data_IF_566766444851
#
_entry.id   IF_566766444851
#
_cell.length_a   1.000
_cell.length_b   1.000
_cell.length_c   1.000
_cell.angle_alpha   90.00
_cell.angle_beta   90.00
_cell.angle_gamma   90.00
#
_symmetry.space_group_name_H-M   'P 1'
#
loop_
_entity.id
_entity.type
_entity.pdbx_description
1 polymer ?
#
# COMPACT_ATOMS: atom_id res chain seq x y z
N UNK A 1 -3.47 -3.17 2.09
CA UNK A 1 -2.71 -3.58 3.99
C UNK A 1 -2.86 -2.38 4.39
N UNK A 2 -2.59 -0.95 4.81
CA UNK A 2 -2.47 -0.32 6.14
C UNK A 2 -4.08 -0.29 6.71
N UNK A 3 -5.24 -0.11 5.49
CA UNK A 3 -6.49 0.36 5.94
C UNK A 3 -7.47 -1.42 6.42
N UNK A 4 -6.51 -2.10 5.91
CA UNK A 4 -7.79 -3.55 5.64
C UNK A 4 -6.68 -4.60 6.86
N UNK A 5 -8.01 -5.29 7.19
CA UNK A 5 -7.55 -6.57 8.90
C UNK A 5 -7.86 -7.86 7.38
N UNK A 6 -6.21 -7.89 7.18
CA UNK A 6 -6.71 -9.51 6.42
C UNK A 6 -4.75 -10.26 6.95
N UNK A 7 -5.07 -11.59 6.74
CA UNK A 7 -3.82 -12.50 7.52
C UNK A 7 -2.87 -12.16 6.51
N UNK A 8 -2.53 -11.03 6.60
CA UNK A 8 -0.74 -10.79 5.70
C UNK A 8 0.07 -11.76 5.91
N UNK A 9 1.55 -11.89 5.35
CA UNK A 9 2.50 -12.33 5.61
C UNK A 9 3.56 -11.80 7.09
N UNK A 10 3.92 -12.10 7.40
CA UNK A 10 4.86 -12.18 8.54
C UNK A 10 5.34 -10.64 8.52
N UNK A 11 6.23 -10.74 7.37
CA UNK A 11 6.69 -8.89 7.06
C UNK A 11 5.81 -8.27 6.83
N UNK A 12 4.43 -8.32 5.95
CA UNK A 12 3.94 -7.40 5.56
C UNK A 12 3.19 -7.06 7.18
N UNK A 13 2.68 -7.82 7.86
CA UNK A 13 1.49 -7.94 9.45
C UNK A 13 2.88 -6.88 10.28
N UNK A 14 3.97 -7.18 10.13
CA UNK A 14 4.98 -6.50 10.92
C UNK A 14 4.95 -5.10 10.84
N UNK A 15 5.09 -4.53 9.26
CA UNK A 15 5.27 -3.39 8.92
C UNK A 15 4.10 -2.54 9.06
N UNK A 16 2.82 -3.19 8.59
CA UNK A 16 1.23 -2.77 9.19
C UNK A 16 1.27 -2.47 10.12
N UNK A 17 1.67 -3.31 11.10
CA UNK A 17 1.82 -2.43 12.78
C UNK A 17 2.21 -1.29 13.19
N UNK A 18 3.77 -1.39 12.84
CA UNK A 18 4.52 -0.41 12.91
C UNK A 18 4.03 0.52 12.44
N UNK A 19 3.68 0.90 10.84
CA UNK A 19 2.78 1.91 10.99
C UNK A 19 1.73 2.65 11.83
N UNK A 20 0.62 2.03 11.80
CA UNK A 20 -0.58 2.15 12.48
C UNK A 20 -0.36 2.21 14.11
N UNK A 21 0.79 2.08 14.41
CA UNK A 21 1.40 2.81 16.02
C UNK A 21 1.78 3.65 15.70
N UNK A 22 2.54 4.88 14.67
CA UNK A 22 2.90 5.98 14.45
C UNK A 22 1.94 6.76 14.02
N UNK A 23 0.89 6.09 13.07
CA UNK A 23 0.11 6.79 12.05
C UNK A 23 -1.49 6.95 11.96
N UNK A 24 -2.29 7.46 12.43
CA UNK A 24 -3.60 7.16 12.54
C UNK A 24 -4.04 6.45 10.67
N UNK A 25 -4.56 5.47 10.92
CA UNK A 25 -5.20 4.37 9.36
C UNK A 25 -5.89 5.04 8.47
N UNK A 26 -6.78 6.29 8.88
CA UNK A 26 -7.67 7.27 8.25
C UNK A 26 -6.71 8.12 7.24
N UNK A 27 -5.32 8.33 7.65
CA UNK A 27 -4.45 9.25 6.91
C UNK A 27 -3.96 8.83 6.18
N UNK A 28 -4.14 7.46 5.54
CA UNK A 28 -3.44 7.05 4.35
C UNK A 28 -3.96 7.32 3.30
N UNK A 29 -3.96 7.49 2.31
CA UNK A 29 -4.61 7.15 0.93
C UNK A 29 -3.58 6.41 0.09
N UNK A 30 -4.51 5.76 -1.05
CA UNK A 30 -4.12 5.34 -2.19
C UNK A 30 -3.99 6.45 -3.10
N UNK A 31 -2.78 6.56 -3.62
CA UNK A 31 -2.43 7.28 -5.04
C UNK A 31 -2.59 5.73 -6.25
N UNK A 32 -3.12 6.17 -6.94
CA UNK A 32 -2.89 4.91 -8.61
C UNK A 32 -1.05 5.40 -9.19
N UNK A 33 -1.09 4.31 -9.11
CA UNK A 33 0.33 4.45 -9.66
C UNK A 33 0.85 5.22 -11.05
N UNK A 34 0.12 5.21 -12.07
CA UNK A 34 0.13 6.33 -13.46
C UNK A 34 0.36 7.60 -12.61
N UNK A 35 -0.02 7.99 -11.20
CA UNK A 35 0.13 9.10 -10.64
C UNK A 35 0.82 9.35 -9.47
N UNK A 36 1.91 8.05 -9.48
CA UNK A 36 2.36 7.81 -7.99
C UNK A 36 3.52 8.51 -7.55
N UNK A 37 4.00 9.76 -7.43
CA UNK A 37 5.33 10.09 -7.44
C UNK A 37 6.70 8.96 -7.45
N UNK A 38 6.29 8.42 -6.23
CA UNK A 38 7.61 7.72 -6.63
C UNK A 38 7.58 6.18 -7.63
N UNK A 39 6.59 5.95 -8.56
CA UNK A 39 6.43 5.50 -9.58
C UNK A 39 7.04 5.77 -10.75
N UNK A 40 6.84 6.97 -10.78
CA UNK A 40 6.94 8.05 -11.88
C UNK A 40 8.66 8.52 -12.35
N UNK A 41 8.79 8.79 -11.24
CA UNK A 41 10.56 9.00 -11.18
C UNK A 41 11.51 7.92 -11.13
N UNK A 42 12.64 8.13 -12.42
CA UNK A 42 13.75 7.23 -12.32
C UNK A 42 14.89 8.01 -11.23
N UNK A 43 15.09 6.99 -10.57
CA UNK A 43 16.71 6.72 -9.44
C UNK A 43 17.58 7.74 -9.97
N UNK A 44 17.48 8.53 -9.27
CA UNK A 44 18.77 9.85 -9.34
C UNK A 44 18.44 10.73 -10.15
N UNK A 45 16.65 11.37 -10.49
CA UNK A 45 16.86 12.28 -10.94
C UNK A 45 16.48 13.61 -9.98
N UNK A 46 17.05 14.79 -10.66
CA UNK A 46 16.89 15.88 -9.90
C UNK A 46 15.56 16.24 -8.98
N UNK A 47 15.87 17.29 -8.15
CA UNK A 47 14.41 17.66 -7.12
C UNK A 47 12.89 18.07 -8.51
N UNK A 48 12.02 17.13 -7.92
CA UNK A 48 10.83 17.04 -8.82
C UNK A 48 10.11 17.69 -7.86
N UNK A 49 9.16 18.48 -8.27
CA UNK A 49 8.48 19.68 -8.20
C UNK A 49 7.37 18.82 -7.54
N UNK A 50 6.80 17.71 -7.17
CA UNK A 50 5.58 17.33 -6.97
C UNK A 50 4.53 17.17 -8.63
N UNK A 51 3.20 16.34 -8.32
CA UNK A 51 2.12 16.71 -9.08
C UNK A 51 1.46 17.99 -8.85
N UNK A 52 0.61 18.20 -9.38
CA UNK A 52 0.26 19.40 -9.04
C UNK A 52 -0.56 19.28 -7.78
N UNK A 53 -1.88 18.33 -8.29
CA UNK A 53 -2.12 18.12 -6.66
C UNK A 53 -1.66 17.83 -5.59
N UNK A 54 -0.90 17.73 -5.54
CA UNK A 54 0.31 17.50 -4.04
C UNK A 54 -0.15 18.90 -3.40
N UNK A 55 0.00 20.01 -4.49
CA UNK A 55 0.23 21.18 -3.58
C UNK A 55 -1.23 21.89 -3.23
N UNK A 56 -2.50 21.25 -3.60
CA UNK A 56 -3.42 21.47 -3.26
C UNK A 56 -4.36 20.95 -2.07
N UNK A 57 -5.13 21.38 -1.50
CA UNK A 57 -5.70 21.11 -0.67
C UNK A 57 -6.19 19.31 -0.86
N UNK A 58 -6.06 18.55 0.76
CA UNK A 58 -5.83 17.10 0.38
C UNK A 58 -7.21 16.34 0.06
N UNK A 59 -8.25 17.33 0.47
CA UNK A 59 -9.95 17.09 -0.45
C UNK A 59 -9.59 16.84 -1.65
N UNK A 60 -8.78 17.72 -2.52
CA UNK A 60 -8.75 17.62 -4.24
C UNK A 60 -7.66 16.31 -4.43
N UNK A 61 -6.80 15.52 -3.60
CA UNK A 61 -5.65 14.31 -3.86
C UNK A 61 -6.46 13.76 -4.45
N UNK A 62 -5.96 12.60 -5.43
CA UNK A 62 -6.75 11.56 -5.63
C UNK A 62 -6.90 10.57 -4.87
N UNK A 63 -7.90 10.46 -4.70
CA UNK A 63 -8.66 8.80 -4.41
C UNK A 63 -9.19 7.67 -4.76
N UNK A 64 -8.41 6.90 -5.18
CA UNK A 64 -8.75 5.98 -6.36
C UNK A 64 -9.33 4.54 -4.97
N UNK A 65 -10.48 3.90 -5.64
CA UNK A 65 -10.68 2.45 -4.84
C UNK A 65 -9.21 2.06 -4.63
N UNK A 66 -8.50 1.35 -4.07
CA UNK A 66 -7.74 0.37 -3.69
C UNK A 66 -7.92 -1.30 -4.59
N UNK A 67 -7.81 -0.85 -5.97
CA UNK A 67 -7.84 -1.74 -6.95
C UNK A 67 -6.65 -2.03 -7.47
N UNK A 68 -6.24 -2.52 -5.90
CA UNK A 68 -5.73 -4.19 -6.31
C UNK A 68 -5.63 -5.20 -7.22
N UNK A 69 -4.90 -5.71 -8.32
CA UNK A 69 -5.72 -6.67 -8.90
C UNK A 69 -5.41 -7.74 -7.77
N UNK A 70 -6.20 -8.67 -7.33
CA UNK A 70 -6.22 -9.68 -6.77
C UNK A 70 -5.33 -10.83 -6.75
N UNK A 71 -4.71 -10.79 -7.51
CA UNK A 71 -3.98 -11.91 -7.74
C UNK A 71 -2.40 -11.03 -7.26
N UNK A 72 -2.14 -9.74 -7.03
CA UNK A 72 -0.92 -9.49 -6.62
C UNK A 72 -1.41 -9.35 -5.01
N UNK A 73 -2.33 -8.95 -4.59
CA UNK A 73 -3.15 -8.97 -2.95
C UNK A 73 -2.29 -10.60 -2.27
N UNK A 74 -3.00 -10.87 -3.13
CA UNK A 74 -2.49 -12.97 -3.03
C UNK A 74 -1.23 -13.13 -2.75
N UNK A 75 0.08 -12.66 -3.52
CA UNK A 75 1.07 -12.94 -3.27
C UNK A 75 1.62 -12.56 -2.09
N UNK A 76 0.80 -11.33 -1.04
CA UNK A 76 1.20 -10.85 0.10
C UNK A 76 0.76 -11.60 1.38
N UNK A 77 -0.72 -12.50 0.96
CA UNK A 77 -0.94 -13.28 2.03
C UNK A 77 -0.44 -13.91 2.62
N UNK A 78 -0.54 -14.47 3.88
CA UNK A 78 0.41 -15.89 4.45
C UNK A 78 -0.24 -16.98 3.82
N UNK A 79 0.65 -17.58 2.74
CA UNK A 79 0.51 -19.16 2.54
C UNK A 79 0.07 -20.05 3.81
N UNK A 80 -1.13 -20.67 3.25
CA UNK A 80 -1.80 -21.86 3.91
C UNK A 80 -1.14 -23.19 3.69
N UNK A 81 0.00 -23.90 4.90
CA UNK A 81 0.43 -25.68 4.15
C UNK A 81 -0.81 -25.80 4.66
N UNK A 82 -1.42 -26.70 3.92
CA UNK A 82 -2.08 -27.60 4.58
C UNK A 82 -1.02 -29.09 4.68
N UNK A 83 -0.87 -29.49 6.00
CA UNK A 83 -0.41 -30.60 6.18
C UNK A 83 -1.52 -31.62 5.78
N UNK A 84 -1.42 -32.88 5.46
CA UNK A 84 -2.50 -33.65 5.32
C UNK A 84 -1.84 -34.85 6.83
N UNK A 85 -2.35 -34.59 7.45
CA UNK A 85 -2.08 -36.14 8.97
C UNK A 85 -2.63 -37.19 7.77
N UNK A 86 -2.03 -37.65 7.37
CA UNK A 86 -2.75 -39.03 7.36
C UNK A 86 -2.70 -39.82 8.57
N UNK A 87 -3.56 -40.38 9.25
CA UNK A 87 -4.12 -40.98 10.39
C UNK A 87 -3.73 -42.66 10.04
#
# INVERSE_FOLDING_TARGET
WIKEHRNWSVFVSNRVKEIRLLTKTHSWKYVPGNVNPADLLPRGCSPWEGPAWLKENHENWPSGENIGQPSEIDVERKKIKIVNIDL
#
